data_IF_410644266441
#
_entry.id   IF_410644266441
#
_cell.length_a   1.000
_cell.length_b   1.000
_cell.length_c   1.000
_cell.angle_alpha   90.00
_cell.angle_beta   90.00
_cell.angle_gamma   90.00
#
_symmetry.space_group_name_H-M   'P 1'
#
loop_
_entity.id
_entity.type
_entity.pdbx_description
1 polymer ?
#
# COMPACT_ATOMS: atom_id res chain seq x y z
N UNK A 1 16.69 -36.36 -39.71
CA UNK A 1 16.65 -35.58 -37.66
C UNK A 1 17.17 -36.21 -37.26
N UNK A 2 17.85 -35.41 -36.04
CA UNK A 2 19.41 -36.47 -35.26
C UNK A 2 18.01 -37.03 -33.52
N UNK A 3 18.17 -38.20 -33.33
CA UNK A 3 17.40 -38.17 -31.90
C UNK A 3 18.24 -37.83 -31.03
N UNK A 4 19.35 -37.53 -30.98
CA UNK A 4 19.96 -36.69 -29.88
C UNK A 4 20.32 -35.29 -29.66
N UNK A 5 19.94 -34.83 -30.57
CA UNK A 5 19.80 -33.07 -30.41
C UNK A 5 18.11 -33.24 -29.61
N UNK A 6 16.88 -33.73 -29.73
CA UNK A 6 15.57 -33.43 -28.78
C UNK A 6 16.21 -34.08 -27.60
N UNK A 7 16.93 -34.96 -26.77
CA UNK A 7 17.11 -35.60 -25.57
C UNK A 7 17.76 -34.80 -25.14
N UNK A 8 18.76 -33.87 -25.94
CA UNK A 8 19.71 -32.49 -25.02
C UNK A 8 18.65 -31.53 -24.47
N UNK A 9 17.53 -31.09 -25.64
CA UNK A 9 16.83 -29.98 -25.22
C UNK A 9 16.02 -30.27 -24.19
N UNK A 10 15.64 -31.83 -24.14
CA UNK A 10 14.77 -32.02 -23.30
C UNK A 10 15.37 -31.67 -22.08
N UNK A 11 16.57 -31.90 -21.57
CA UNK A 11 17.13 -31.81 -20.41
C UNK A 11 17.76 -30.61 -19.87
N UNK A 12 18.15 -29.79 -21.11
CA UNK A 12 18.10 -28.17 -20.74
C UNK A 12 17.03 -27.80 -20.34
N UNK A 13 15.95 -28.23 -20.87
CA UNK A 13 14.32 -27.56 -20.47
C UNK A 13 13.86 -27.88 -19.14
N UNK A 14 14.16 -29.04 -18.85
CA UNK A 14 13.99 -29.64 -17.25
C UNK A 14 14.99 -28.96 -16.20
N UNK A 15 16.46 -29.02 -16.85
CA UNK A 15 17.27 -28.02 -15.89
C UNK A 15 16.89 -26.67 -15.43
N UNK A 16 16.23 -25.78 -16.99
CA UNK A 16 16.10 -24.45 -16.48
C UNK A 16 15.06 -24.61 -15.64
N UNK A 17 14.08 -25.33 -16.06
CA UNK A 17 12.92 -25.51 -14.98
C UNK A 17 13.03 -25.56 -13.77
N UNK A 18 13.91 -26.63 -13.23
CA UNK A 18 14.23 -26.54 -11.76
C UNK A 18 14.98 -25.97 -11.09
N UNK A 19 15.56 -24.49 -11.75
CA UNK A 19 16.51 -23.47 -11.43
C UNK A 19 15.25 -22.17 -11.16
N UNK A 20 14.48 -22.52 -11.82
CA UNK A 20 13.05 -21.48 -11.63
C UNK A 20 12.38 -21.70 -10.47
N UNK A 21 12.09 -23.40 -9.96
CA UNK A 21 11.13 -23.42 -9.50
C UNK A 21 12.48 -23.25 -8.07
N UNK A 22 13.60 -23.53 -8.03
CA UNK A 22 14.34 -23.60 -6.73
C UNK A 22 14.59 -21.96 -6.11
N UNK A 23 14.54 -21.25 -7.91
CA UNK A 23 14.44 -19.49 -7.40
C UNK A 23 13.71 -19.00 -7.01
N UNK A 24 12.30 -19.33 -7.24
CA UNK A 24 11.04 -18.85 -6.71
C UNK A 24 10.77 -19.79 -5.41
N UNK A 25 11.02 -20.99 -4.77
CA UNK A 25 10.94 -21.27 -3.59
C UNK A 25 12.16 -20.90 -2.85
N UNK A 26 13.27 -20.16 -2.86
CA UNK A 26 14.48 -19.51 -2.08
C UNK A 26 13.87 -18.26 -2.06
N UNK A 27 13.15 -17.53 -3.02
CA UNK A 27 12.54 -16.19 -2.57
C UNK A 27 11.26 -15.93 -1.74
N UNK A 28 10.41 -17.41 -1.94
CA UNK A 28 9.37 -17.74 -0.95
C UNK A 28 9.95 -18.05 0.31
N UNK A 29 10.97 -18.70 0.87
CA UNK A 29 11.26 -19.00 2.09
C UNK A 29 12.06 -17.66 2.87
N UNK A 30 12.74 -16.93 1.49
CA UNK A 30 13.31 -15.57 2.47
C UNK A 30 12.11 -14.61 2.73
N UNK A 31 11.08 -14.43 1.96
CA UNK A 31 9.99 -13.48 2.11
C UNK A 31 9.72 -14.19 3.48
N UNK A 32 9.16 -15.40 4.09
CA UNK A 32 8.66 -15.29 4.53
C UNK A 32 9.51 -15.27 6.35
N UNK A 33 10.81 -14.80 6.18
CA UNK A 33 11.44 -14.72 7.22
C UNK A 33 11.70 -13.48 7.96
N UNK A 34 11.06 -12.06 6.88
CA UNK A 34 10.89 -10.94 7.35
C UNK A 34 10.02 -11.32 8.47
N UNK A 35 10.20 -10.84 10.03
CA UNK A 35 9.59 -10.55 10.72
C UNK A 35 8.21 -9.65 10.24
N UNK A 36 6.97 -10.31 10.60
CA UNK A 36 6.00 -9.66 10.69
C UNK A 36 6.20 -8.30 11.84
N UNK A 37 6.22 -7.14 11.22
CA UNK A 37 6.19 -6.23 12.04
C UNK A 37 5.10 -5.88 12.84
N UNK A 38 5.21 -5.84 14.37
CA UNK A 38 4.54 -5.71 14.98
C UNK A 38 2.81 -4.84 14.52
N UNK A 39 1.98 -5.46 14.76
CA UNK A 39 0.86 -4.74 14.30
C UNK A 39 0.52 -3.74 15.85
N UNK A 40 1.00 -2.67 15.22
CA UNK A 40 0.81 -1.43 16.45
C UNK A 40 -1.28 -1.51 16.12
N UNK A 41 -1.87 -2.47 16.20
CA UNK A 41 -3.86 -1.85 16.32
C UNK A 41 -3.84 -0.95 16.63
N UNK A 42 -3.99 -0.15 15.82
CA UNK A 42 -5.13 0.74 15.94
C UNK A 42 -6.10 0.14 16.80
N UNK A 43 -6.08 0.39 17.91
CA UNK A 43 -7.16 0.10 18.95
C UNK A 43 -8.37 0.48 18.23
N UNK A 44 -9.32 0.60 17.14
CA UNK A 44 -10.47 1.05 16.71
C UNK A 44 -11.30 1.33 18.10
N UNK A 45 -11.67 2.10 18.88
CA UNK A 45 -12.45 2.35 20.42
C UNK A 45 -13.18 1.27 20.05
N UNK A 46 -13.61 -0.07 20.80
CA UNK A 46 -14.29 -0.95 21.24
C UNK A 46 -15.28 0.41 21.47
N UNK A 47 -16.10 1.04 21.02
CA UNK A 47 -17.36 2.09 21.53
C UNK A 47 -18.87 1.41 21.40
N UNK A 48 -18.87 0.41 22.31
CA UNK A 48 -20.30 -0.12 22.51
C UNK A 48 -21.90 1.09 23.00
N UNK A 49 -22.15 1.17 23.04
CA UNK A 49 -23.09 1.96 23.07
C UNK A 49 -23.26 1.81 25.13
N UNK A 50 -22.88 0.92 25.49
CA UNK A 50 -22.88 0.81 27.07
C UNK A 50 -22.30 1.68 27.79
N UNK A 51 -21.31 2.75 26.90
CA UNK A 51 -20.98 3.76 27.61
C UNK A 51 -21.68 5.08 27.52
N UNK A 52 -23.01 5.08 26.95
CA UNK A 52 -24.24 6.38 26.13
C UNK A 52 -24.79 6.03 27.57
N UNK A 53 -25.48 4.64 28.48
CA UNK A 53 -25.78 4.61 29.35
C UNK A 53 -25.67 4.99 30.29
N UNK A 54 -24.49 5.39 30.75
CA UNK A 54 -24.16 6.94 31.86
C UNK A 54 -24.21 8.25 31.20
N UNK A 55 -24.50 8.25 29.95
CA UNK A 55 -25.06 9.53 30.43
C UNK A 55 -26.16 9.88 30.10
N UNK A 56 -26.96 8.95 29.52
CA UNK A 56 -28.42 8.86 29.59
C UNK A 56 -29.10 8.88 31.27
N UNK A 57 -27.99 7.93 32.34
CA UNK A 57 -28.26 8.51 33.87
C UNK A 57 -27.48 9.67 34.08
N UNK A 58 -26.66 10.09 33.98
CA UNK A 58 -26.41 11.57 34.12
C UNK A 58 -27.55 12.02 33.93
N UNK A 59 -28.50 12.30 32.49
CA UNK A 59 -29.43 13.13 31.85
C UNK A 59 -30.73 13.12 32.77
N UNK A 60 -30.98 11.82 33.07
CA UNK A 60 -31.93 11.59 34.22
C UNK A 60 -31.93 11.67 35.42
N UNK A 61 -30.52 12.25 36.25
CA UNK A 61 -30.58 12.96 37.38
C UNK A 61 -30.32 14.19 37.43
N UNK A 62 -30.47 15.25 36.19
CA UNK A 62 -30.46 16.44 35.77
C UNK A 62 -31.25 17.23 36.45
N UNK A 63 -33.09 16.31 36.37
CA UNK A 63 -34.21 16.79 36.76
C UNK A 63 -34.30 17.12 38.60
N UNK A 64 -33.03 16.65 39.01
CA UNK A 64 -33.33 16.48 40.19
C UNK A 64 -32.41 17.32 41.25
N UNK A 65 -31.22 18.37 40.51
CA UNK A 65 -30.01 18.49 40.93
C UNK A 65 -30.02 20.35 40.49
N UNK A 66 -31.05 20.54 39.34
CA UNK A 66 -31.17 22.25 39.39
C UNK A 66 -31.99 22.45 39.30
N UNK A 67 -32.22 23.07 40.73
CA UNK A 67 -33.08 23.82 41.52
C UNK A 67 -31.97 25.29 41.36
N UNK A 68 -32.10 25.52 39.88
CA UNK A 68 -31.37 26.86 40.17
C UNK A 68 -32.46 27.99 39.25
N UNK A 69 -32.72 29.06 40.17
CA UNK A 69 -33.80 30.36 40.20
C UNK A 69 -33.19 30.82 38.87
N UNK A 70 -34.12 30.78 37.76
CA UNK A 70 -34.33 32.29 36.52
C UNK A 70 -35.60 32.54 37.11
N UNK A 71 -35.69 33.40 38.17
CA UNK A 71 -36.42 34.60 38.27
C UNK A 71 -36.00 35.32 36.89
N UNK A 72 -37.00 35.89 36.04
CA UNK A 72 -36.78 37.00 35.82
C UNK A 72 -37.64 38.35 36.24
N UNK A 73 -36.30 39.12 36.13
CA UNK A 73 -36.87 40.31 37.27
C UNK A 73 -37.75 40.99 36.94
N UNK A 74 -39.20 41.42 37.23
CA UNK A 74 -40.37 41.87 36.62
C UNK A 74 -41.95 41.53 36.74
N UNK A 75 -42.06 40.31 36.60
CA UNK A 75 -43.14 39.97 36.38
C UNK A 75 -43.72 38.99 38.40
N UNK A 76 -45.16 39.69 38.64
CA UNK A 76 -45.46 39.78 39.64
C UNK A 76 -46.24 38.27 39.96
N UNK A 77 -46.20 37.60 40.68
CA UNK A 77 -46.60 36.59 41.06
C UNK A 77 -48.60 35.97 40.89
N UNK A 78 -47.77 35.49 39.09
CA UNK A 78 -49.83 34.69 39.09
C UNK A 78 -49.74 33.35 39.56
N UNK A 79 -50.45 33.53 40.70
CA UNK A 79 -51.20 32.49 41.39
C UNK A 79 -51.55 30.97 39.92
N UNK A 80 -50.67 30.54 40.72
CA UNK A 80 -50.74 28.80 40.03
C UNK A 80 -52.51 28.61 40.62
N UNK A 81 -53.03 28.70 39.48
CA UNK A 81 -54.58 27.62 39.03
C UNK A 81 -53.68 26.52 38.58
N UNK A 82 -54.46 25.05 38.76
CA UNK A 82 -53.87 24.13 38.43
C UNK A 82 -55.04 23.98 37.16
N UNK A 83 -54.28 24.02 35.82
CA UNK A 83 -55.29 23.98 34.81
C UNK A 83 -54.74 22.94 33.88
N UNK A 84 -55.06 21.86 33.61
CA UNK A 84 -55.64 20.59 32.08
C UNK A 84 -54.19 19.71 32.28
N UNK A 85 -54.74 18.41 32.24
CA UNK A 85 -54.01 17.59 31.77
C UNK A 85 -53.20 17.80 30.58
N UNK A 86 -53.55 18.91 29.54
CA UNK A 86 -52.53 18.60 28.27
C UNK A 86 -51.68 19.46 27.73
N UNK A 87 -50.86 19.94 28.75
CA UNK A 87 -49.41 20.67 28.68
C UNK A 87 -48.62 19.79 28.69
N UNK A 88 -48.51 19.24 29.40
CA UNK A 88 -47.36 17.97 30.13
C UNK A 88 -47.02 17.01 28.64
N UNK A 89 -47.92 16.57 27.31
CA UNK A 89 -47.90 15.58 26.43
C UNK A 89 -46.67 16.10 25.35
N UNK A 90 -47.49 17.84 25.18
CA UNK A 90 -46.60 17.81 24.50
C UNK A 90 -45.12 18.20 24.69
N UNK A 91 -44.95 18.92 25.87
CA UNK A 91 -43.83 18.86 26.30
C UNK A 91 -43.03 17.41 26.75
N UNK A 92 -43.57 16.65 27.11
CA UNK A 92 -42.66 14.98 26.84
C UNK A 92 -42.51 14.81 25.54
N UNK A 93 -43.35 15.14 24.25
CA UNK A 93 -43.68 14.73 23.13
C UNK A 93 -42.16 15.28 22.57
N UNK A 94 -41.98 17.02 22.66
CA UNK A 94 -41.23 17.62 22.44
C UNK A 94 -39.82 16.70 23.14
N UNK A 95 -39.27 16.48 24.26
CA UNK A 95 -38.14 16.20 24.90
C UNK A 95 -37.70 14.88 23.85
N UNK A 96 -38.70 13.92 23.76
CA UNK A 96 -38.73 12.64 23.40
C UNK A 96 -37.74 12.81 21.43
N UNK A 97 -38.15 14.11 20.55
CA UNK A 97 -38.08 13.94 19.52
C UNK A 97 -36.69 14.46 19.32
N UNK A 98 -36.67 15.48 20.63
CA UNK A 98 -34.86 15.74 20.64
C UNK A 98 -34.06 14.93 20.95
N UNK A 99 -34.12 14.00 21.94
CA UNK A 99 -33.54 13.02 22.52
C UNK A 99 -33.43 12.22 21.33
N UNK A 100 -34.44 11.83 20.51
CA UNK A 100 -34.61 10.82 19.21
C UNK A 100 -33.72 11.52 18.47
N UNK A 101 -33.81 12.61 17.92
CA UNK A 101 -33.19 13.80 16.72
C UNK A 101 -31.63 13.76 17.31
N UNK A 102 -30.85 13.58 18.50
CA UNK A 102 -29.78 13.50 18.85
C UNK A 102 -29.39 12.23 18.69
N UNK A 103 -29.69 11.08 18.97
CA UNK A 103 -29.18 9.98 18.41
C UNK A 103 -28.84 9.25 17.13
N UNK A 104 -30.18 9.94 16.47
CA UNK A 104 -29.77 9.42 15.02
C UNK A 104 -28.82 10.52 14.83
N UNK A 105 -28.33 11.46 14.99
CA UNK A 105 -27.03 12.69 14.29
C UNK A 105 -25.77 12.22 15.00
N UNK A 106 -26.00 11.43 16.13
CA UNK A 106 -25.14 10.25 16.78
C UNK A 106 -24.67 9.07 16.30
N UNK A 107 -25.56 8.50 15.71
CA UNK A 107 -24.92 7.54 14.49
C UNK A 107 -24.87 7.47 13.50
N UNK A 108 -25.32 8.69 12.69
CA UNK A 108 -24.50 9.38 12.05
C UNK A 108 -23.13 9.80 11.48
N UNK A 109 -23.17 10.29 13.05
CA UNK A 109 -21.40 10.84 13.28
C UNK A 109 -20.22 10.29 13.21
N UNK A 110 -20.96 8.49 14.17
CA UNK A 110 -20.14 7.60 14.32
C UNK A 110 -19.85 6.75 13.15
N UNK A 111 -21.11 6.97 11.87
CA UNK A 111 -20.61 5.87 10.60
C UNK A 111 -19.63 6.88 9.79
N UNK A 112 -20.11 8.28 10.18
CA UNK A 112 -19.19 9.19 9.28
C UNK A 112 -17.50 8.71 9.86
N UNK A 113 -17.36 8.71 10.72
CA UNK A 113 -16.11 8.74 11.94
C UNK A 113 -15.29 7.20 11.60
N UNK A 114 -16.18 5.75 11.18
CA UNK A 114 -15.63 4.91 11.15
C UNK A 114 -15.09 4.57 9.79
N UNK A 115 -15.90 5.45 8.61
CA UNK A 115 -15.81 5.24 7.92
C UNK A 115 -14.19 6.03 7.18
N UNK A 116 -13.45 7.25 8.12
CA UNK A 116 -12.40 8.08 7.90
C UNK A 116 -11.44 7.04 8.31
N UNK A 117 -11.63 6.32 9.41
CA UNK A 117 -10.88 5.92 9.87
C UNK A 117 -10.33 4.01 8.99
N UNK A 118 -11.53 3.83 8.34
CA UNK A 118 -10.96 2.55 7.47
C UNK A 118 -10.40 2.94 6.45
N UNK A 119 -10.76 4.26 5.90
CA UNK A 119 -10.10 5.40 4.97
C UNK A 119 -8.21 5.23 5.65
N UNK A 120 -8.30 5.67 6.49
CA UNK A 120 -6.66 5.98 6.95
C UNK A 120 -6.22 4.98 7.21
N UNK A 121 -6.90 3.55 7.72
CA UNK A 121 -6.10 2.67 7.46
C UNK A 121 -5.66 1.94 6.35
N UNK A 122 -6.18 1.99 5.53
CA UNK A 122 -6.17 1.59 4.06
C UNK A 122 -4.76 2.80 3.69
N UNK A 123 -5.21 3.75 4.00
CA UNK A 123 -3.62 4.52 3.15
C UNK A 123 -2.52 4.34 3.52
N UNK A 124 -2.50 4.02 5.22
CA UNK A 124 -1.60 3.68 5.91
C UNK A 124 -0.72 2.16 5.22
N UNK A 125 -1.40 1.29 5.37
CA UNK A 125 -0.77 -0.11 4.77
C UNK A 125 -0.26 0.37 3.43
N UNK A 126 -1.22 0.60 2.47
CA UNK A 126 -0.72 1.40 1.00
C UNK A 126 0.29 1.56 1.24
N UNK A 127 0.70 2.73 2.02
CA UNK A 127 1.94 3.33 1.67
C UNK A 127 2.88 2.56 2.85
N UNK A 128 2.77 1.47 3.83
CA UNK A 128 3.76 0.46 4.28
C UNK A 128 4.21 -0.04 3.19
N UNK A 129 3.75 -0.49 2.17
CA UNK A 129 3.49 -1.95 1.24
C UNK A 129 4.55 -1.17 0.47
N UNK A 130 4.25 0.34 -0.11
CA UNK A 130 4.78 0.72 -1.68
C UNK A 130 6.23 1.09 -0.81
N UNK A 131 6.43 1.62 0.60
CA UNK A 131 7.73 1.46 0.94
C UNK A 131 8.76 0.07 1.04
N UNK A 132 7.90 -0.69 1.60
CA UNK A 132 8.55 -1.79 1.54
C UNK A 132 9.03 -2.78 0.11
N UNK A 133 8.36 -2.05 -0.74
CA UNK A 133 8.13 -2.37 -2.54
C UNK A 133 9.41 -1.56 -2.80
N UNK A 134 9.40 -0.17 -2.63
CA UNK A 134 10.39 0.45 -3.38
C UNK A 134 12.05 0.48 -3.14
N UNK A 135 11.95 -0.55 -1.66
CA UNK A 135 13.14 -0.85 -0.61
C UNK A 135 13.78 -2.27 -1.62
N UNK A 136 12.42 -3.31 -2.12
CA UNK A 136 12.76 -4.25 -2.68
C UNK A 136 13.66 -3.98 -3.89
N UNK A 137 12.57 -3.18 -4.71
CA UNK A 137 13.28 -2.75 -5.96
C UNK A 137 14.53 -2.21 -6.03
N UNK A 138 15.29 -1.31 -5.39
CA UNK A 138 16.73 -0.42 -5.04
C UNK A 138 17.42 -2.02 -4.91
N UNK A 139 17.23 -2.67 -4.09
CA UNK A 139 18.05 -3.71 -3.61
C UNK A 139 18.35 -4.92 -5.15
N UNK A 140 17.04 -5.30 -6.10
CA UNK A 140 17.29 -5.93 -6.83
C UNK A 140 17.99 -4.95 -8.21
N UNK A 141 17.56 -3.85 -7.82
CA UNK A 141 18.55 -3.08 -9.54
C UNK A 141 20.02 -2.99 -8.62
N UNK A 142 20.34 -2.66 -7.80
CA UNK A 142 21.65 -3.07 -7.21
C UNK A 142 22.15 -4.50 -7.25
N UNK A 143 21.71 -5.63 -7.14
CA UNK A 143 22.56 -6.94 -7.34
C UNK A 143 22.52 -6.87 -9.38
N UNK A 144 21.38 -6.42 -9.86
CA UNK A 144 21.76 -6.61 -11.24
C UNK A 144 22.71 -5.39 -11.79
N UNK A 145 22.93 -4.48 -11.05
CA UNK A 145 24.07 -3.95 -11.55
C UNK A 145 24.96 -4.34 -11.35
N UNK A 146 25.65 -4.99 -10.05
CA UNK A 146 26.40 -6.23 -9.61
C UNK A 146 26.74 -6.85 -10.70
N UNK A 147 25.85 -7.67 -11.12
CA UNK A 147 25.89 -8.91 -11.92
C UNK A 147 26.53 -8.14 -13.18
N UNK A 148 25.78 -6.83 -14.15
CA UNK A 148 26.05 -6.39 -15.25
C UNK A 148 27.72 -5.62 -15.14
N UNK A 149 27.72 -5.02 -13.88
CA UNK A 149 29.39 -4.68 -14.01
C UNK A 149 30.35 -5.97 -13.89
N UNK A 150 30.16 -7.10 -13.45
CA UNK A 150 30.94 -7.99 -13.33
C UNK A 150 31.02 -8.70 -14.81
N UNK A 151 29.77 -8.94 -15.45
CA UNK A 151 29.87 -9.25 -17.08
C UNK A 151 30.52 -8.40 -17.72
N UNK A 152 30.40 -7.00 -17.52
CA UNK A 152 31.20 -6.25 -18.39
C UNK A 152 33.02 -6.01 -18.38
N UNK A 153 33.35 -6.37 -17.10
CA UNK A 153 34.78 -6.86 -16.35
C UNK A 153 34.95 -7.74 -17.25
N UNK A 154 34.42 -8.80 -17.07
CA UNK A 154 34.85 -10.66 -17.66
C UNK A 154 34.95 -10.31 -19.00
N UNK A 155 33.86 -9.54 -20.20
CA UNK A 155 33.79 -8.94 -21.50
C UNK A 155 35.05 -8.43 -21.57
N UNK A 156 35.39 -7.50 -21.11
CA UNK A 156 36.68 -6.33 -21.47
C UNK A 156 37.82 -7.51 -21.08
N UNK A 157 38.11 -8.13 -20.31
CA UNK A 157 39.10 -9.17 -19.81
C UNK A 157 39.45 -9.98 -21.13
N UNK A 158 38.21 -10.28 -21.59
CA UNK A 158 38.56 -11.52 -22.79
C UNK A 158 38.69 -10.56 -24.09
N UNK A 159 38.03 -9.32 -24.14
CA UNK A 159 38.63 -8.46 -25.50
C UNK A 159 39.94 -7.93 -25.27
N UNK A 160 40.46 -7.61 -24.05
CA UNK A 160 41.81 -7.20 -24.23
C UNK A 160 42.78 -8.54 -24.43
N UNK A 161 42.55 -9.84 -24.07
CA UNK A 161 43.31 -10.99 -24.40
C UNK A 161 43.32 -10.83 -26.07
N UNK A 162 42.00 -11.26 -26.49
CA UNK A 162 42.09 -11.29 -27.83
C UNK A 162 42.45 -10.12 -29.05
N UNK A 163 42.65 -8.70 -28.31
CA UNK A 163 43.48 -7.80 -29.17
C UNK A 163 44.54 -7.84 -28.44
N UNK A 164 44.94 -8.35 -27.38
CA UNK A 164 46.76 -8.17 -26.84
C UNK A 164 47.55 -8.42 -27.53
N UNK A 165 47.05 -10.45 -28.39
CA UNK A 165 47.87 -10.69 -29.14
C UNK A 165 47.92 -9.96 -30.57
N UNK A 166 46.91 -9.53 -31.12
CA UNK A 166 46.63 -8.79 -32.63
C UNK A 166 47.72 -7.74 -31.94
N UNK A 167 47.72 -6.92 -31.08
CA UNK A 167 48.37 -5.40 -30.85
C UNK A 167 50.50 -6.07 -30.74
N UNK A 168 50.16 -7.24 -30.02
CA UNK A 168 51.44 -7.59 -29.85
C UNK A 168 52.46 -7.47 -31.15
N UNK A 169 51.48 -8.73 -31.84
CA UNK A 169 52.31 -8.70 -33.47
C UNK A 169 52.76 -7.41 -34.06
N UNK A 170 51.38 -6.81 -34.47
CA UNK A 170 51.70 -5.09 -34.90
C UNK A 170 52.72 -4.39 -34.33
N UNK A 171 53.15 -4.54 -32.98
CA UNK A 171 53.88 -3.79 -32.23
C UNK A 171 55.23 -4.37 -32.77
N UNK A 172 55.06 -5.87 -32.65
CA UNK A 172 57.23 -6.44 -32.77
C UNK A 172 57.15 -6.13 -34.49
N UNK A 173 56.09 -6.06 -35.53
CA UNK A 173 56.54 -6.04 -37.08
C UNK A 173 56.76 -3.97 -37.00
N UNK A 174 56.05 -3.17 -36.05
CA UNK A 174 56.29 -1.73 -36.40
C UNK A 174 58.43 -1.28 -35.89
N UNK A 175 58.57 -2.82 -35.04
CA UNK A 175 60.07 -2.58 -34.03
C UNK A 175 61.03 -2.91 -35.07
N UNK A 176 60.55 -3.70 -36.15
CA UNK A 176 61.86 -4.27 -37.46
C UNK A 176 62.66 -2.70 -38.01
N UNK A 177 64.12 -2.98 -37.66
CA UNK A 177 64.81 -2.23 -38.45
C UNK A 177 64.93 -1.47 -39.69
N UNK A 178 64.06 -2.15 -40.67
CA UNK A 178 64.19 -1.94 -42.23
C UNK A 178 62.90 -1.54 -42.48
N UNK A 179 62.09 -0.94 -41.64
CA UNK A 179 60.75 -0.72 -42.20
C UNK A 179 60.63 0.36 -42.90
N UNK A 180 59.98 0.74 -44.21
CA UNK A 180 59.88 1.98 -44.83
C UNK A 180 58.93 3.04 -44.46
N UNK A 181 59.10 4.44 -43.67
CA UNK A 181 58.06 5.18 -43.51
C UNK A 181 56.66 5.19 -43.66
N UNK A 182 56.41 4.51 -44.95
CA UNK A 182 55.31 3.98 -45.14
C UNK A 182 54.79 3.06 -44.75
N UNK A 183 55.03 2.03 -44.53
CA UNK A 183 54.82 0.81 -43.90
C UNK A 183 54.31 1.15 -42.65
N UNK A 184 55.21 1.84 -41.63
CA UNK A 184 55.16 1.92 -40.20
C UNK A 184 54.06 2.86 -40.32
N UNK A 185 53.85 4.05 -41.16
CA UNK A 185 52.57 4.69 -41.04
C UNK A 185 50.93 3.56 -41.28
N UNK A 186 51.19 2.90 -41.99
CA UNK A 186 50.00 1.83 -42.62
C UNK A 186 49.77 1.03 -41.01
N UNK A 187 51.17 0.46 -40.45
CA UNK A 187 50.77 0.03 -39.21
C UNK A 187 50.41 0.56 -38.01
N UNK A 188 50.74 1.34 -38.14
CA UNK A 188 50.49 2.78 -36.38
C UNK A 188 48.92 3.04 -37.16
N UNK A 189 48.37 3.24 -38.37
CA UNK A 189 46.65 2.92 -38.69
C UNK A 189 45.94 1.67 -38.16
N UNK A 190 46.59 0.71 -38.35
CA UNK A 190 46.11 -0.61 -37.94
C UNK A 190 46.12 -0.60 -36.69
N UNK A 191 47.09 -0.25 -35.96
CA UNK A 191 46.83 -0.03 -34.44
C UNK A 191 45.90 0.66 -34.06
N UNK A 192 45.98 1.93 -34.21
CA UNK A 192 44.65 2.76 -33.89
C UNK A 192 43.16 2.24 -34.32
N UNK A 193 43.31 1.53 -35.54
CA UNK A 193 42.15 1.10 -36.40
C UNK A 193 41.71 -0.10 -34.90
N UNK A 194 42.09 -0.87 -34.76
CA UNK A 194 41.80 -2.23 -33.63
C UNK A 194 42.10 -1.50 -32.39
N UNK A 195 42.23 -0.34 -31.91
CA UNK A 195 42.03 0.01 -30.43
C UNK A 195 41.08 1.16 -30.71
N UNK A 196 40.40 1.53 -31.90
CA UNK A 196 39.29 2.43 -31.65
C UNK A 196 37.98 0.90 -31.78
N UNK A 197 38.36 0.08 -32.75
CA UNK A 197 37.42 -1.44 -32.78
C UNK A 197 36.98 -1.67 -31.34
N UNK A 198 38.01 -2.17 -30.42
CA UNK A 198 37.95 -2.79 -29.12
C UNK A 198 37.28 -1.93 -28.41
N UNK A 199 37.53 -0.05 -28.58
CA UNK A 199 36.87 0.44 -27.66
C UNK A 199 35.13 0.43 -27.98
N UNK A 200 34.74 0.47 -29.34
CA UNK A 200 33.66 0.72 -29.88
C UNK A 200 32.94 -0.75 -29.66
N UNK A 201 33.27 -2.07 -29.58
CA UNK A 201 32.42 -3.26 -28.85
C UNK A 201 32.79 -3.21 -27.50
N UNK A 202 33.18 -2.53 -26.26
CA UNK A 202 33.01 -2.56 -24.96
C UNK A 202 31.87 -1.52 -25.04
N UNK A 203 32.29 -0.36 -25.42
CA UNK A 203 31.05 0.46 -25.39
C UNK A 203 29.32 -0.07 -25.62
N UNK A 204 29.48 -0.37 -27.20
CA UNK A 204 28.32 -1.11 -27.43
C UNK A 204 27.83 -2.47 -26.47
N UNK A 205 28.85 -2.84 -25.89
CA UNK A 205 28.54 -3.95 -24.31
C UNK A 205 27.42 -3.03 -23.46
N UNK A 206 28.27 -2.28 -23.08
CA UNK A 206 27.87 -1.65 -22.14
C UNK A 206 26.83 -0.41 -22.00
N UNK A 207 26.37 -0.10 -23.31
CA UNK A 207 25.00 0.93 -23.66
C UNK A 207 23.92 -0.32 -23.93
N UNK A 208 24.38 -1.46 -24.43
CA UNK A 208 23.16 -3.03 -24.27
C UNK A 208 23.22 -3.40 -22.60
N UNK A 209 23.89 -3.11 -22.21
CA UNK A 209 23.82 -3.70 -20.79
C UNK A 209 22.69 -2.63 -19.81
N UNK A 210 23.30 -1.17 -20.15
CA UNK A 210 22.29 -0.32 -20.01
C UNK A 210 21.02 -0.17 -19.83
N UNK A 211 20.87 -0.35 -21.03
CA UNK A 211 19.54 -0.54 -21.77
C UNK A 211 18.66 -1.78 -21.09
N UNK A 212 18.83 -2.76 -21.04
CA UNK A 212 18.62 -3.68 -20.57
C UNK A 212 18.25 -3.89 -18.61
N UNK A 213 18.72 -2.69 -17.94
CA UNK A 213 18.97 -2.49 -16.63
C UNK A 213 17.49 -1.38 -16.93
N UNK A 214 17.79 -0.61 -18.04
CA UNK A 214 15.91 0.50 -17.72
C UNK A 214 15.07 -0.25 -17.77
N UNK A 215 15.27 -1.14 -18.71
CA UNK A 215 13.87 -2.29 -19.18
C UNK A 215 13.72 -2.92 -17.96
N UNK A 216 14.39 -3.34 -17.49
CA UNK A 216 14.37 -4.05 -16.51
C UNK A 216 13.62 -2.95 -14.88
N UNK A 217 13.87 -1.94 -14.70
CA UNK A 217 13.73 -1.23 -13.78
C UNK A 217 12.18 -0.63 -13.72
N UNK A 218 11.62 -0.69 -15.42
CA UNK A 218 10.91 -0.30 -15.59
C UNK A 218 9.36 -1.75 -15.55
N UNK A 219 10.04 -2.47 -15.90
CA UNK A 219 9.30 -3.30 -15.89
C UNK A 219 8.64 -4.52 -14.02
N UNK A 220 10.10 -4.07 -13.03
CA UNK A 220 9.42 -4.09 -11.39
C UNK A 220 9.02 -2.92 -10.98
N UNK A 221 8.71 -1.38 -11.84
CA UNK A 221 8.12 -0.53 -11.02
C UNK A 221 6.84 -0.69 -11.65
N UNK A 222 6.54 -1.28 -12.58
CA UNK A 222 5.18 -1.99 -13.38
C UNK A 222 4.47 -2.96 -12.42
N UNK A 223 5.78 -3.61 -12.20
CA UNK A 223 4.79 -5.01 -11.31
C UNK A 223 4.49 -4.73 -10.56
N UNK A 224 5.68 -3.91 -9.58
CA UNK A 224 5.12 -3.37 -7.99
C UNK A 224 4.07 -2.82 -7.99
N UNK A 225 3.48 -1.32 -8.63
CA UNK A 225 2.35 -0.51 -9.19
C UNK A 225 1.46 -1.65 -9.43
N UNK A 226 1.28 -2.82 -10.56
CA UNK A 226 0.17 -3.55 -10.22
C UNK A 226 0.24 -4.45 -9.01
N UNK A 227 0.60 -4.41 -8.28
CA UNK A 227 0.63 -5.41 -6.87
C UNK A 227 -0.22 -4.11 -6.04
N UNK A 228 0.79 -3.58 -5.62
CA UNK A 228 -0.09 -2.30 -5.10
C UNK A 228 -1.40 -1.79 -5.03
N UNK A 229 -1.94 -1.82 -6.68
CA UNK A 229 -3.63 -1.35 -7.19
C UNK A 229 -4.15 -2.73 -6.69
N UNK A 230 -3.86 -4.18 -6.73
CA UNK A 230 -4.49 -4.93 -6.42
C UNK A 230 -4.82 -5.35 -4.62
N UNK A 231 -3.61 -5.14 -3.99
CA UNK A 231 -3.26 -5.05 -2.52
C UNK A 231 -4.38 -3.60 -1.88
N UNK A 232 -4.64 -2.57 -2.58
CA UNK A 232 -5.24 -1.53 -2.09
C UNK A 232 -7.18 -2.15 -2.64
N UNK A 233 -7.35 -2.55 -3.41
CA UNK A 233 -8.67 -3.04 -4.03
C UNK A 233 -8.68 -3.85 -3.19
N UNK A 234 -8.21 -5.17 -2.77
CA UNK A 234 -8.25 -6.03 -1.56
C UNK A 234 -8.44 -5.31 -0.37
N UNK A 235 -7.71 -4.62 0.19
CA UNK A 235 -8.07 -3.76 1.62
C UNK A 235 -9.51 -2.68 1.33
N UNK A 236 -10.00 -2.53 0.48
CA UNK A 236 -11.23 -2.00 0.32
C UNK A 236 -12.28 -2.66 0.44
N UNK A 237 -12.02 -3.59 -0.34
CA UNK A 237 -12.76 -4.56 0.13
C UNK A 237 -13.16 -5.36 1.16
N UNK A 238 -11.82 -5.78 1.97
CA UNK A 238 -12.00 -6.30 3.20
C UNK A 238 -12.92 -5.27 4.08
N UNK A 239 -12.33 -3.79 3.94
CA UNK A 239 -12.83 -2.47 4.87
C UNK A 239 -14.35 -1.92 5.09
N UNK A 240 -14.90 -2.71 3.18
CA UNK A 240 -16.08 -2.08 3.07
C UNK A 240 -16.88 -3.72 3.69
N UNK A 241 -16.48 -4.55 3.97
CA UNK A 241 -17.13 -6.07 4.69
C UNK A 241 -17.07 -5.62 6.35
N UNK A 242 -16.14 -4.92 6.67
CA UNK A 242 -15.91 -4.43 8.20
C UNK A 242 -16.94 -2.92 8.47
N UNK A 243 -17.32 -2.50 7.74
CA UNK A 243 -18.19 -1.17 7.65
C UNK A 243 -19.43 -1.76 7.52
N UNK A 244 -19.63 -2.47 6.62
CA UNK A 244 -21.33 -3.13 6.74
C UNK A 244 -21.92 -3.74 7.92
N UNK A 245 -20.81 -4.64 8.53
CA UNK A 245 -20.91 -5.35 9.68
C UNK A 245 -21.26 -4.48 10.66
N UNK A 246 -20.51 -3.70 11.12
CA UNK A 246 -20.24 -2.88 12.02
C UNK A 246 -21.16 -1.80 11.95
N UNK A 247 -21.77 -1.22 10.63
CA UNK A 247 -23.14 -0.34 10.76
C UNK A 247 -24.63 -1.33 11.01
N UNK A 248 -24.31 -2.45 10.44
CA UNK A 248 -25.56 -3.35 11.18
C UNK A 248 -25.64 -3.30 12.51
N UNK A 249 -24.72 -3.92 13.17
CA UNK A 249 -24.51 -3.45 14.50
C UNK A 249 -25.42 -2.16 15.53
N UNK A 250 -24.66 -1.48 14.88
CA UNK A 250 -24.73 -0.36 15.41
C UNK A 250 -26.48 0.29 15.03
N UNK A 251 -26.72 -0.12 14.11
CA UNK A 251 -28.28 0.22 13.62
C UNK A 251 -29.14 -0.66 14.10
N UNK A 252 -28.70 -1.81 14.41
CA UNK A 252 -29.38 -2.87 15.41
C UNK A 252 -29.36 -2.26 16.87
N UNK A 253 -28.26 -1.62 17.74
CA UNK A 253 -28.35 -1.53 18.92
C UNK A 253 -28.83 -0.08 18.86
N UNK A 254 -29.24 0.73 18.24
CA UNK A 254 -30.19 1.95 17.66
C UNK A 254 -31.35 1.56 17.96
N UNK A 255 -31.42 0.41 17.61
CA UNK A 255 -33.23 -0.41 16.91
C UNK A 255 -33.90 -0.72 18.33
N UNK A 256 -32.54 -1.47 19.10
CA UNK A 256 -32.76 -2.04 20.28
C UNK A 256 -33.52 -1.15 20.96
N UNK A 257 -32.64 -0.14 21.26
CA UNK A 257 -32.61 1.25 22.36
C UNK A 257 -33.62 1.48 21.75
N UNK A 258 -34.56 2.30 20.78
CA UNK A 258 -35.74 2.75 20.26
C UNK A 258 -36.94 1.67 21.03
N UNK A 259 -37.10 0.10 20.58
CA UNK A 259 -37.66 -1.07 21.58
C UNK A 259 -38.00 -0.53 22.94
N UNK A 260 -36.75 -0.57 23.64
CA UNK A 260 -36.52 -0.53 24.86
C UNK A 260 -37.32 0.72 25.32
N UNK A 261 -37.54 1.56 24.79
CA UNK A 261 -38.17 3.07 24.88
C UNK A 261 -39.42 3.16 24.45
N UNK A 262 -40.46 2.92 25.68
CA UNK A 262 -41.79 2.29 25.07
C UNK A 262 -42.17 3.81 24.80
N UNK A 263 -41.97 5.39 25.11
CA UNK A 263 -42.34 6.60 24.73
C UNK A 263 -42.12 7.08 23.54
N UNK A 264 -40.77 6.27 23.28
CA UNK A 264 -40.43 6.75 21.68
C UNK A 264 -41.05 5.93 20.43
N UNK A 265 -41.18 4.28 21.26
CA UNK A 265 -42.15 3.18 19.97
C UNK A 265 -43.16 3.95 19.56
N UNK A 266 -44.11 4.03 20.78
CA UNK A 266 -45.85 5.00 20.59
C UNK A 266 -45.25 5.96 19.34
N UNK A 267 -44.31 7.18 19.97
CA UNK A 267 -44.42 8.29 19.07
C UNK A 267 -44.00 8.12 17.82
N UNK A 268 -42.98 7.24 17.36
CA UNK A 268 -43.14 6.45 15.83
C UNK A 268 -44.27 5.78 15.25
N UNK A 269 -44.78 5.44 15.67
CA UNK A 269 -46.01 4.64 15.41
C UNK A 269 -47.39 5.98 15.28
N UNK A 270 -47.44 6.61 15.89
CA UNK A 270 -48.24 7.86 16.29
C UNK A 270 -48.12 8.14 15.28
N UNK A 271 -46.89 8.85 14.47
CA UNK A 271 -46.51 9.95 13.30
C UNK A 271 -46.22 9.04 11.53
N UNK A 272 -46.77 7.35 11.98
CA UNK A 272 -47.02 6.92 10.48
C UNK A 272 -48.39 6.33 10.11
N UNK A 273 -49.21 6.87 10.57
CA UNK A 273 -50.68 6.80 10.52
C UNK A 273 -51.05 8.51 9.75
#
# INVERSE_FOLDING_TARGET
MNKNTTLLRRKLFVLILAVFIGVGCWFYYRSSQVVAPETEIILLPELKWGSYRQITQAIQDLPRKLQWRLERPGQEAGVFSPAGDGLGEERGQAVLRLELAQREALLAEELQLRRRLLTMKIDRLVHQKRNQDEYLIKQALEEKRQEQAAELADFRRQKEKEYSSKLATLHFKMAMPDLSPEAKSSLAAEVAALQAELRAEVQQKEASLAAALADYAVAQQEASARELERYRRRLEAESEQEYQREKKELEAEFWAWVRENDGVERFLAENLE
#
